data_IF_662464539906
#
_entry.id   IF_662464539906
#
_cell.length_a   1.000
_cell.length_b   1.000
_cell.length_c   1.000
_cell.angle_alpha   90.00
_cell.angle_beta   90.00
_cell.angle_gamma   90.00
#
_symmetry.space_group_name_H-M   'P 1'
#
loop_
_entity.id
_entity.type
_entity.pdbx_description
1 polymer ?
#
# COMPACT_ATOMS: atom_id res chain seq x y z
N UNK A 1 19.62 -13.35 2.73
CA UNK A 1 19.02 -12.66 2.54
C UNK A 1 18.42 -12.28 0.96
N UNK A 2 17.73 -11.91 0.29
CA UNK A 2 17.34 -11.49 -1.10
C UNK A 2 18.88 -10.77 -2.03
N UNK A 3 18.83 -9.40 -0.89
CA UNK A 3 19.66 -8.07 -1.16
C UNK A 3 21.17 -8.81 -1.41
N UNK A 4 21.79 -10.00 -1.20
CA UNK A 4 23.20 -10.28 -1.62
C UNK A 4 23.29 -11.21 -2.50
N UNK A 5 22.19 -11.63 -3.18
CA UNK A 5 22.86 -12.27 -4.75
C UNK A 5 23.11 -11.34 -5.36
N UNK A 6 23.84 -11.96 -6.38
CA UNK A 6 24.87 -11.15 -7.66
C UNK A 6 23.73 -10.42 -8.54
N UNK A 7 23.84 -9.19 -8.60
CA UNK A 7 22.96 -8.58 -9.40
C UNK A 7 21.58 -7.72 -8.76
N UNK A 8 21.24 -8.29 -7.69
CA UNK A 8 20.08 -8.22 -6.81
C UNK A 8 20.24 -6.70 -6.88
N UNK A 9 20.89 -5.65 -6.93
CA UNK A 9 20.98 -4.05 -6.69
C UNK A 9 20.37 -3.62 -8.01
N UNK A 10 21.36 -4.06 -8.98
CA UNK A 10 20.78 -3.46 -10.37
C UNK A 10 19.55 -3.88 -11.09
N UNK A 11 18.85 -5.35 -10.26
CA UNK A 11 17.84 -6.20 -10.78
C UNK A 11 16.49 -4.84 -10.16
N UNK A 12 16.93 -4.33 -8.43
CA UNK A 12 16.35 -3.99 -7.58
C UNK A 12 16.22 -1.98 -8.29
N UNK A 13 17.68 -1.59 -8.72
CA UNK A 13 17.80 -0.34 -9.41
C UNK A 13 16.93 -0.35 -10.65
N UNK A 14 16.58 -1.07 -11.22
CA UNK A 14 15.61 -1.25 -12.94
C UNK A 14 14.51 -1.44 -12.57
N UNK A 15 14.16 -2.38 -11.94
CA UNK A 15 12.81 -2.29 -11.72
C UNK A 15 11.98 -1.05 -10.47
N UNK A 16 12.70 -0.08 -9.39
CA UNK A 16 12.39 0.53 -9.14
C UNK A 16 12.56 1.84 -10.23
N UNK A 17 13.36 2.13 -11.19
CA UNK A 17 13.39 3.27 -12.32
C UNK A 17 12.13 2.64 -13.11
N UNK A 18 11.51 1.59 -13.55
CA UNK A 18 10.37 1.38 -14.36
C UNK A 18 9.28 1.49 -13.33
N UNK A 19 8.82 1.27 -12.06
CA UNK A 19 7.99 1.10 -10.95
C UNK A 19 7.93 2.81 -10.57
N UNK A 20 8.57 3.67 -10.28
CA UNK A 20 8.31 4.84 -9.59
C UNK A 20 9.45 6.04 -9.81
N UNK A 21 8.91 7.28 -9.28
CA UNK A 21 9.49 7.98 -9.53
C UNK A 21 9.61 9.02 -8.17
N UNK A 22 10.15 10.61 -8.17
CA UNK A 22 10.00 11.23 -6.65
C UNK A 22 8.62 11.28 -6.18
N UNK A 23 7.66 11.26 -7.11
CA UNK A 23 6.13 11.70 -6.74
C UNK A 23 5.98 10.40 -5.70
N UNK A 24 6.51 9.16 -6.29
CA UNK A 24 6.05 7.59 -5.64
C UNK A 24 5.94 7.06 -7.04
N UNK A 25 4.58 6.09 -6.82
CA UNK A 25 4.29 4.88 -8.21
C UNK A 25 3.75 5.36 -9.05
N UNK A 26 4.88 5.08 -10.27
CA UNK A 26 4.27 5.75 -11.73
C UNK A 26 3.07 5.07 -12.00
N UNK A 27 2.11 6.33 -12.69
CA UNK A 27 0.67 5.93 -12.61
C UNK A 27 0.42 4.79 -13.23
N UNK A 28 0.94 3.86 -14.24
CA UNK A 28 0.62 2.78 -15.32
C UNK A 28 0.68 1.39 -14.47
N UNK A 29 1.65 1.62 -13.16
CA UNK A 29 2.09 0.31 -12.42
C UNK A 29 1.05 0.23 -11.73
N UNK A 30 0.31 0.72 -11.30
CA UNK A 30 -0.71 0.65 -10.39
C UNK A 30 -2.14 0.89 -10.44
N UNK A 31 -2.91 1.68 -11.95
CA UNK A 31 -3.44 1.90 -12.95
C UNK A 31 -4.57 0.37 -13.16
N UNK A 32 -3.78 -0.49 -13.57
CA UNK A 32 -4.71 -2.35 -13.82
C UNK A 32 -5.06 -2.18 -12.43
N UNK A 33 -4.65 -2.54 -10.90
CA UNK A 33 -5.10 -2.84 -9.39
C UNK A 33 -6.86 -1.68 -9.58
N UNK A 34 -6.20 -0.41 -9.66
CA UNK A 34 -7.38 0.42 -9.08
C UNK A 34 -8.63 0.35 -10.61
N UNK A 35 -8.43 -0.27 -11.86
CA UNK A 35 -9.58 -0.44 -12.38
C UNK A 35 -10.44 -1.32 -12.23
N UNK A 36 -9.53 -2.71 -11.23
CA UNK A 36 -10.46 -3.96 -10.83
C UNK A 36 -11.44 -3.52 -9.56
N UNK A 37 -11.06 -2.81 -8.91
CA UNK A 37 -11.25 -2.11 -7.28
C UNK A 37 -12.49 -1.78 -7.49
N UNK A 38 -13.57 -1.70 -8.67
CA UNK A 38 -15.22 -1.16 -8.64
C UNK A 38 -15.64 -2.53 -8.65
N UNK A 39 -15.55 -3.59 -9.07
CA UNK A 39 -15.62 -4.78 -9.17
C UNK A 39 -15.60 -5.43 -7.63
N UNK A 40 -14.87 -5.14 -6.72
CA UNK A 40 -14.60 -5.75 -5.60
C UNK A 40 -16.25 -5.39 -4.68
N UNK A 41 -17.47 -5.78 -4.87
CA UNK A 41 -18.66 -6.43 -3.42
C UNK A 41 -18.04 -6.79 -2.67
N UNK A 42 -17.43 -6.70 -1.41
CA UNK A 42 -16.84 -7.37 -0.52
C UNK A 42 -16.29 -6.36 0.65
N UNK A 43 -17.12 -6.22 1.50
CA UNK A 43 -16.43 -5.81 2.85
C UNK A 43 -14.93 -5.67 2.30
N UNK A 44 -14.14 -4.63 2.64
CA UNK A 44 -12.94 -4.23 2.60
C UNK A 44 -12.45 -3.42 3.66
N UNK A 45 -11.67 -3.32 4.38
CA UNK A 45 -10.81 -2.93 5.19
C UNK A 45 -9.25 -2.24 4.19
N UNK A 46 -9.21 -1.01 4.49
CA UNK A 46 -8.16 -0.46 3.95
C UNK A 46 -6.85 0.00 4.91
N UNK A 47 -6.12 -0.20 5.03
CA UNK A 47 -5.29 -0.05 6.41
C UNK A 47 -4.02 0.69 5.69
N UNK A 48 -3.84 1.92 6.43
CA UNK A 48 -2.14 2.91 5.61
C UNK A 48 -1.71 3.21 7.23
N UNK A 49 -0.67 3.63 6.62
CA UNK A 49 0.00 4.69 7.60
C UNK A 49 0.26 5.86 6.77
N UNK A 50 -0.02 6.83 7.50
CA UNK A 50 0.45 8.57 6.79
C UNK A 50 1.50 8.86 6.50
N UNK A 51 2.60 8.25 7.18
CA UNK A 51 3.82 8.83 6.89
C UNK A 51 4.83 7.61 5.72
N UNK A 52 3.77 6.64 5.21
CA UNK A 52 4.07 5.83 4.29
C UNK A 52 5.07 6.42 3.13
N UNK A 53 6.53 6.35 2.77
CA UNK A 53 7.00 7.10 1.94
C UNK A 53 7.72 6.11 0.56
N UNK A 54 6.94 4.40 0.78
CA UNK A 54 7.45 3.70 -0.62
C UNK A 54 5.80 3.99 -1.37
N UNK A 55 4.62 3.89 -0.34
CA UNK A 55 3.33 4.05 -1.29
C UNK A 55 2.72 5.08 -0.54
N UNK A 56 2.69 6.41 -1.16
CA UNK A 56 2.24 7.63 -0.10
C UNK A 56 0.70 7.56 -0.18
N UNK A 57 0.31 7.72 1.04
CA UNK A 57 -1.08 7.97 1.35
C UNK A 57 -2.56 8.12 0.07
N UNK A 58 -2.13 9.31 -0.71
CA UNK A 58 -3.01 9.36 -1.61
C UNK A 58 -3.37 8.09 -2.59
N UNK A 59 -2.38 7.19 -2.59
CA UNK A 59 -2.73 6.17 -3.51
C UNK A 59 -4.27 5.07 -2.52
N UNK A 60 -4.12 4.96 -1.52
CA UNK A 60 -5.34 4.53 -0.64
C UNK A 60 -6.53 5.40 -0.61
N UNK A 61 -6.34 7.00 -0.76
CA UNK A 61 -6.95 7.75 -0.84
C UNK A 61 -8.49 7.36 -2.41
N UNK A 62 -7.41 7.15 -3.20
CA UNK A 62 -7.53 6.84 -4.75
C UNK A 62 -8.66 5.19 -4.98
N UNK A 63 -7.82 4.64 -3.89
CA UNK A 63 -8.62 3.06 -3.67
C UNK A 63 -9.78 3.14 -3.04
N UNK A 64 -9.52 4.24 -2.00
CA UNK A 64 -11.11 4.16 -1.22
C UNK A 64 -12.38 4.92 -2.28
N UNK A 65 -11.85 5.61 -2.90
CA UNK A 65 -12.52 6.12 -4.26
C UNK A 65 -13.63 5.20 -5.08
N UNK A 66 -12.60 4.14 -5.51
CA UNK A 66 -13.15 3.34 -6.21
C UNK A 66 -14.35 2.16 -5.58
N UNK A 67 -13.79 1.61 -4.16
CA UNK A 67 -13.96 0.39 -3.85
C UNK A 67 -15.21 0.46 -3.25
N UNK A 68 -16.04 -0.65 -3.71
CA UNK A 68 -17.70 0.03 -3.56
C UNK A 68 -18.01 0.11 -1.67
N UNK A 69 -17.55 -1.06 -1.28
CA UNK A 69 -17.55 -1.52 0.29
C UNK A 69 -16.26 -1.32 1.43
N UNK A 70 -16.43 -0.26 1.40
CA UNK A 70 -14.88 0.13 1.99
C UNK A 70 -14.96 0.94 3.14
N UNK A 71 -13.79 0.36 4.78
CA UNK A 71 -13.36 1.47 5.64
C UNK A 71 -12.10 1.27 5.72
N UNK A 72 -11.38 2.60 5.64
CA UNK A 72 -10.47 3.08 5.42
C UNK A 72 -9.72 3.57 7.22
N UNK A 73 -8.52 2.70 7.77
CA UNK A 73 -8.09 3.03 8.92
C UNK A 73 -6.48 3.62 8.56
N UNK A 74 -6.28 4.75 9.23
CA UNK A 74 -5.05 5.63 9.11
C UNK A 74 -3.96 5.40 10.38
N UNK A 75 -2.98 4.81 10.25
CA UNK A 75 -2.03 4.60 11.64
C UNK A 75 -1.26 6.37 11.39
N UNK A 76 -1.23 7.17 12.15
CA UNK A 76 -0.19 8.20 12.34
C UNK A 76 -0.30 8.81 14.85
N UNK A 77 1.55 8.33 14.37
CA UNK A 77 2.90 7.94 13.19
C UNK A 77 2.76 6.89 12.63
N UNK A 78 3.32 6.45 11.44
CA UNK A 78 3.04 5.06 10.91
C UNK A 78 3.94 4.87 9.03
N UNK A 79 4.81 4.84 9.04
CA UNK A 79 5.61 4.31 7.50
C UNK A 79 4.63 3.50 7.11
N UNK A 80 5.66 2.24 6.60
CA UNK A 80 4.76 1.52 5.04
C UNK A 80 4.41 0.27 5.95
N UNK A 81 5.03 -0.27 7.07
CA UNK A 81 4.54 -1.91 7.25
C UNK A 81 4.06 -1.50 8.85
N UNK A 82 2.47 -1.27 8.62
CA UNK A 82 1.68 -0.81 10.00
C UNK A 82 1.65 -2.21 10.53
N UNK A 83 1.52 -3.27 10.35
CA UNK A 83 1.59 -4.65 11.06
C UNK A 83 2.60 -4.96 11.80
N UNK A 84 4.46 -4.25 11.31
CA UNK A 84 5.11 -4.53 12.04
C UNK A 84 5.52 -3.24 12.82
N UNK A 85 5.25 -1.88 12.73
CA UNK A 85 5.25 -0.72 13.04
C UNK A 85 3.89 -0.57 14.56
N UNK A 86 2.99 -1.00 14.22
CA UNK A 86 1.78 -0.94 15.15
C UNK A 86 0.78 -2.47 15.19
N UNK A 87 1.81 -3.42 15.75
CA UNK A 87 1.30 -4.29 16.02
C UNK A 87 -0.35 -4.85 16.55
N UNK A 88 0.04 -3.86 17.88
CA UNK A 88 -1.27 -4.59 18.91
C UNK A 88 -2.71 -3.28 18.17
N UNK A 89 -2.31 -2.19 17.56
CA UNK A 89 -3.68 -1.17 16.56
C UNK A 89 -3.90 -2.18 15.83
N UNK A 90 -3.01 -2.87 14.93
CA UNK A 90 -3.23 -2.99 13.65
C UNK A 90 -4.26 -4.88 13.95
N UNK A 91 -3.81 -5.35 15.08
CA UNK A 91 -4.58 -6.37 15.62
C UNK A 91 -5.89 -6.09 16.52
N UNK A 92 -6.01 -5.19 16.47
CA UNK A 92 -7.69 -4.53 17.06
C UNK A 92 -8.31 -3.96 15.82
N UNK A 93 -7.61 -3.15 15.20
CA UNK A 93 -8.50 -2.70 14.25
C UNK A 93 -8.86 -4.30 13.04
N UNK A 94 -7.71 -5.23 13.00
CA UNK A 94 -8.58 -6.10 12.33
C UNK A 94 -9.37 -6.71 12.67
N UNK A 95 -9.53 -6.83 14.08
CA UNK A 95 -10.46 -7.86 14.87
C UNK A 95 -11.58 -7.02 15.04
N UNK A 96 -11.95 -6.15 15.05
CA UNK A 96 -12.96 -5.51 14.87
C UNK A 96 -13.89 -4.72 13.53
N UNK A 97 -13.05 -5.64 12.59
CA UNK A 97 -13.55 -5.64 11.17
C UNK A 97 -14.12 -7.05 10.93
N UNK A 98 -13.67 -8.17 11.38
CA UNK A 98 -13.97 -10.04 11.17
C UNK A 98 -14.98 -10.12 12.34
#
# INVERSE_FOLDING_TARGET
>A
ALGRLPGAHRAMRSQLRAAADLRGWRRHTYHPVLERLPGLDIPTLLVWGRQDRIVPLRHAQEACKRLPRVQMHTFDPCGHLVQLEHPHEFASVLRDFV
#
